data_IF_220055441284
#
_entry.id   IF_220055441284
#
_cell.length_a   1.000
_cell.length_b   1.000
_cell.length_c   1.000
_cell.angle_alpha   90.00
_cell.angle_beta   90.00
_cell.angle_gamma   90.00
#
_symmetry.space_group_name_H-M   'P 1'
#
loop_
_entity.id
_entity.type
_entity.pdbx_description
1 polymer ?
#
# COMPACT_ATOMS: atom_id res chain seq x y z
N UNK A 1 12.83 6.04 24.33
CA UNK A 1 11.11 6.03 24.04
C UNK A 1 11.33 6.07 22.68
N UNK A 2 11.06 5.17 21.63
CA UNK A 2 11.13 5.40 20.36
C UNK A 2 9.53 5.92 20.03
N UNK A 3 8.82 6.58 19.40
CA UNK A 3 7.68 6.95 19.00
C UNK A 3 7.28 6.26 17.76
N UNK A 4 6.16 5.43 18.23
CA UNK A 4 5.42 4.89 17.52
C UNK A 4 4.80 6.08 16.09
N UNK A 5 5.64 5.82 14.89
CA UNK A 5 5.47 6.57 14.14
C UNK A 5 4.07 5.27 13.07
N UNK A 6 2.87 5.91 13.18
CA UNK A 6 1.60 5.14 12.94
C UNK A 6 1.53 6.16 11.61
N UNK A 7 2.26 5.56 10.55
CA UNK A 7 1.96 6.54 9.51
C UNK A 7 1.05 6.31 9.07
N UNK A 8 0.13 6.99 8.20
CA UNK A 8 -1.36 6.73 8.60
C UNK A 8 -1.77 7.11 6.70
N UNK A 9 -1.72 5.65 6.49
CA UNK A 9 -2.01 5.71 5.04
C UNK A 9 -2.82 6.04 4.37
N UNK A 10 -3.22 6.89 3.30
CA UNK A 10 -4.89 7.33 2.61
C UNK A 10 -5.18 6.19 2.03
N UNK A 11 -6.67 5.60 1.72
CA UNK A 11 -6.59 5.01 0.77
C UNK A 11 -7.04 5.68 -0.73
N UNK A 12 -6.37 5.66 -1.96
CA UNK A 12 -6.69 6.42 -2.82
C UNK A 12 -7.73 5.29 -3.85
N UNK A 13 -7.13 4.69 -3.83
CA UNK A 13 -8.76 3.49 -4.79
C UNK A 13 -9.18 2.05 -4.11
N UNK A 14 -10.08 0.96 -4.20
CA UNK A 14 -10.08 0.05 -3.47
C UNK A 14 -10.61 -0.53 -5.03
N UNK A 15 -10.16 -2.18 -5.16
CA UNK A 15 -10.98 -2.51 -6.34
C UNK A 15 -10.69 -4.27 -5.62
N UNK A 16 -12.55 -4.71 -6.01
CA UNK A 16 -12.69 -6.13 -5.07
C UNK A 16 -11.95 -7.10 -6.49
N UNK A 17 -11.28 -7.80 -5.99
CA UNK A 17 -10.15 -8.72 -6.93
C UNK A 17 -9.92 -10.27 -5.98
N UNK A 18 -10.16 -11.23 -6.74
CA UNK A 18 -10.45 -12.44 -6.40
C UNK A 18 -10.52 -12.92 -4.33
N UNK A 19 -11.44 -12.44 -4.30
CA UNK A 19 -11.77 -12.86 -2.78
C UNK A 19 -10.70 -12.08 -2.19
N UNK A 20 -11.00 -10.35 -2.05
CA UNK A 20 -9.91 -10.02 -1.61
C UNK A 20 -10.17 -8.48 -1.93
N UNK A 21 -9.27 -7.36 -1.76
CA UNK A 21 -9.01 -6.22 -2.33
C UNK A 21 -7.66 -5.66 -2.73
N UNK A 22 -7.74 -5.19 -4.16
CA UNK A 22 -6.40 -4.40 -4.45
C UNK A 22 -6.71 -3.27 -4.38
N UNK A 23 -5.73 -2.27 -2.97
CA UNK A 23 -6.34 -0.71 -2.89
C UNK A 23 -5.00 -0.13 -3.31
N UNK A 24 -4.53 1.26 -3.41
CA UNK A 24 -3.53 1.89 -3.79
C UNK A 24 -3.83 2.68 -2.28
N UNK A 25 -2.35 2.49 -1.89
CA UNK A 25 -2.19 3.77 -1.05
C UNK A 25 -1.71 5.36 -0.94
N UNK A 26 -1.85 6.14 -0.45
CA UNK A 26 -1.12 7.42 -0.61
C UNK A 26 -0.39 7.86 0.81
N UNK A 27 1.02 8.12 1.01
CA UNK A 27 1.66 8.13 1.97
C UNK A 27 2.66 9.52 2.26
N UNK A 28 3.19 10.18 3.19
CA UNK A 28 4.46 10.87 3.39
C UNK A 28 5.20 10.02 3.52
N UNK A 29 6.63 10.04 2.77
CA UNK A 29 7.48 8.95 3.00
C UNK A 29 8.98 10.42 4.01
N UNK A 30 9.15 9.93 4.95
CA UNK A 30 9.83 10.63 5.68
C UNK A 30 11.43 10.17 5.46
N UNK A 31 11.59 9.21 4.56
CA UNK A 31 12.98 8.93 4.24
C UNK A 31 13.00 9.64 2.58
N UNK A 32 12.25 9.73 1.92
CA UNK A 32 12.42 10.07 0.41
C UNK A 32 11.87 11.47 0.79
N UNK A 33 11.24 12.11 1.76
CA UNK A 33 10.79 13.62 1.72
C UNK A 33 9.79 13.74 1.09
N UNK A 34 9.38 12.62 0.06
CA UNK A 34 7.86 13.11 -0.93
C UNK A 34 6.27 12.21 -0.37
N UNK A 35 5.52 12.91 -1.13
CA UNK A 35 4.48 12.06 -1.36
C UNK A 35 4.35 10.82 -2.26
N UNK A 36 4.25 9.67 -1.53
CA UNK A 36 4.56 8.29 -2.36
C UNK A 36 3.27 7.31 -2.43
N UNK A 37 3.06 6.73 -3.62
CA UNK A 37 1.76 5.64 -3.82
C UNK A 37 2.35 4.30 -3.72
N UNK A 38 1.61 3.49 -3.32
CA UNK A 38 2.36 1.66 -3.12
C UNK A 38 0.60 0.98 -3.68
N UNK A 39 0.65 0.06 -4.44
CA UNK A 39 -0.72 -0.91 -4.54
C UNK A 39 -0.23 -2.11 -3.39
N UNK A 40 -1.18 -2.31 -2.63
CA UNK A 40 -1.48 -4.12 -1.88
C UNK A 40 -2.48 -4.70 -2.35
N UNK A 41 -2.16 -5.83 -2.23
CA UNK A 41 -3.60 -6.92 -2.84
C UNK A 41 -3.60 -7.72 -1.37
N UNK A 42 -4.68 -7.35 -0.63
CA UNK A 42 -5.09 -8.15 0.68
C UNK A 42 -5.97 -9.20 0.04
N UNK A 43 -5.86 -10.08 0.53
CA UNK A 43 -6.93 -11.02 0.43
C UNK A 43 -7.79 -11.52 1.73
N UNK A 44 -9.01 -12.01 1.55
CA UNK A 44 -9.95 -11.77 2.22
C UNK A 44 -8.99 -12.78 3.65
N UNK A 45 -9.52 -12.29 4.52
CA UNK A 45 -9.15 -13.26 6.20
C UNK A 45 -9.69 -12.79 7.58
N UNK A 46 -9.09 -13.33 8.62
CA UNK A 46 -9.98 -13.43 9.82
C UNK A 46 -9.45 -11.88 10.17
N UNK A 47 -10.40 -11.26 11.13
CA UNK A 47 -9.38 -10.33 11.98
C UNK A 47 -8.72 -10.70 12.89
N UNK A 48 -7.53 -9.69 12.58
CA UNK A 48 -6.42 -9.63 13.68
C UNK A 48 -5.42 -11.07 13.06
N UNK A 49 -5.61 -11.41 11.82
CA UNK A 49 -4.90 -12.28 11.42
C UNK A 49 -3.68 -12.06 10.78
N UNK A 50 -2.55 -12.24 10.89
CA UNK A 50 -1.08 -12.16 10.27
C UNK A 50 -0.82 -12.71 8.93
N UNK A 51 -1.05 -12.01 7.85
CA UNK A 51 -0.85 -12.58 6.73
C UNK A 51 0.55 -12.85 6.59
N UNK A 52 1.44 -13.82 5.57
CA UNK A 52 2.63 -13.15 5.02
C UNK A 52 2.72 -12.33 4.31
N UNK A 53 3.65 -11.29 3.85
CA UNK A 53 3.95 -10.57 2.86
C UNK A 53 4.80 -10.82 1.80
N UNK A 54 4.24 -10.19 0.78
CA UNK A 54 5.55 -9.93 -0.70
C UNK A 54 5.94 -8.65 -0.92
N UNK A 55 6.64 -8.41 -1.06
CA UNK A 55 7.17 -7.16 -1.77
C UNK A 55 7.85 -7.58 -3.67
N UNK A 56 6.28 -6.62 -4.42
CA UNK A 56 7.39 -6.72 -5.63
C UNK A 56 7.37 -5.46 -6.14
N UNK A 57 9.10 -5.68 -6.56
CA UNK A 57 9.75 -4.46 -7.07
C UNK A 57 9.30 -4.39 -8.74
N UNK A 58 8.73 -3.38 -9.19
CA UNK A 58 8.66 -3.41 -10.41
C UNK A 58 9.94 -2.29 -11.19
N UNK A 59 9.76 -2.96 -12.39
CA UNK A 59 11.49 -1.73 -13.09
C UNK A 59 10.69 -0.36 -13.28
N UNK A 60 11.48 -0.20 -14.37
CA UNK A 60 11.69 1.66 -14.52
C UNK A 60 10.44 2.34 -15.02
N UNK A 61 9.61 1.81 -15.62
CA UNK A 61 8.66 2.08 -16.34
C UNK A 61 7.22 1.67 -16.49
N UNK A 62 6.69 1.37 -14.57
CA UNK A 62 5.76 0.77 -14.03
C UNK A 62 4.54 1.60 -14.10
N UNK A 63 4.62 2.75 -13.73
CA UNK A 63 2.96 3.04 -13.66
C UNK A 63 3.14 5.02 -14.72
N UNK A 64 1.63 4.50 -15.71
CA UNK A 64 1.38 5.56 -16.13
C UNK A 64 0.60 6.52 -15.33
N UNK A 65 0.66 7.77 -15.09
CA UNK A 65 0.06 8.59 -14.86
C UNK A 65 -1.12 9.22 -15.72
N UNK A 66 -2.06 9.30 -16.34
CA UNK A 66 -3.16 9.33 -17.09
C UNK A 66 -4.07 10.77 -16.14
N UNK A 67 -3.54 12.26 -16.34
CA UNK A 67 -4.53 12.64 -15.82
C UNK A 67 -6.02 12.94 -16.34
#
# INVERSE_FOLDING_TARGET
MGARFQMVAEVVSSVRCFQGFQNVYKHHSDVLNCEMKFGAYVPDHKEGERLPGLFYLSGEFISLKFE
#
